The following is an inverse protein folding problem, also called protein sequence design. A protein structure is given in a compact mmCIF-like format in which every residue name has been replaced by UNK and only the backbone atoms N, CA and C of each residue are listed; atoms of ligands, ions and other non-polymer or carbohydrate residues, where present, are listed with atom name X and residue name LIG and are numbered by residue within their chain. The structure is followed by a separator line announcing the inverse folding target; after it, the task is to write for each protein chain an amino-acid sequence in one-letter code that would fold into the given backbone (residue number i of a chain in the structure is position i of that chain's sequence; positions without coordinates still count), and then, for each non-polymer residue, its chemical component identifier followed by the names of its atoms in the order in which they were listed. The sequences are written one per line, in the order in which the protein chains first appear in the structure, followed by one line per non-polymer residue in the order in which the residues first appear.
data_IF_358273924426
#
_entry.id   IF_358273924426
#
_cell.length_a   1.000
_cell.length_b   1.000
_cell.length_c   1.000
_cell.angle_alpha   90.00
_cell.angle_beta   90.00
_cell.angle_gamma   90.00
#
_symmetry.space_group_name_H-M   'P 1'
#
loop_
_entity.id
_entity.type
_entity.pdbx_description
1 polymer ?
#
# COMPACT_ATOMS: atom_id res chain seq x y z
N UNK A 1 0.86 -18.27 29.31
CA UNK A 1 0.70 -17.62 28.25
C UNK A 1 -0.27 -16.82 27.82
N UNK A 2 -1.17 -16.63 28.99
CA UNK A 2 -1.99 -15.25 29.11
C UNK A 2 -2.10 -14.71 30.84
N UNK A 3 -2.28 -13.61 30.52
CA UNK A 3 -2.72 -12.60 31.70
C UNK A 3 -3.64 -12.27 31.99
N UNK A 4 -4.68 -12.28 32.42
CA UNK A 4 -5.89 -11.79 33.21
C UNK A 4 -6.11 -10.84 34.26
N UNK A 5 -6.05 -9.22 33.69
CA UNK A 5 -6.32 -8.43 34.26
C UNK A 5 -7.80 -8.19 34.90
N UNK A 6 -8.17 -8.24 35.29
CA UNK A 6 -10.08 -8.28 35.87
C UNK A 6 -10.63 -9.29 34.82
N UNK A 7 -11.69 -8.40 34.40
CA UNK A 7 -12.12 -9.48 33.40
C UNK A 7 -11.37 -9.48 31.53
N UNK A 8 -10.18 -8.52 31.64
CA UNK A 8 -9.43 -8.76 30.15
C UNK A 8 -8.57 -9.68 30.32
N UNK A 9 -8.52 -10.45 29.26
CA UNK A 9 -7.40 -11.76 29.03
C UNK A 9 -6.11 -10.77 27.71
N UNK A 10 -5.43 -11.15 28.34
CA UNK A 10 -4.48 -10.37 27.27
C UNK A 10 -3.22 -11.66 27.08
N UNK A 11 -2.27 -11.57 25.92
CA UNK A 11 -0.78 -12.61 25.96
C UNK A 11 0.28 -11.79 27.13
N UNK A 12 0.79 -12.99 27.62
CA UNK A 12 1.89 -12.36 28.11
C UNK A 12 3.27 -12.63 26.92
N UNK A 13 4.35 -12.07 27.45
CA UNK A 13 5.57 -12.38 26.58
C UNK A 13 5.56 -13.55 26.38
N UNK A 14 5.74 -14.35 26.78
CA UNK A 14 6.08 -15.45 26.37
C UNK A 14 4.76 -16.00 25.27
N UNK A 15 3.47 -15.77 25.70
CA UNK A 15 2.23 -15.67 25.26
C UNK A 15 2.34 -15.22 23.89
N UNK A 16 3.12 -14.07 23.47
CA UNK A 16 2.96 -13.59 22.38
C UNK A 16 4.08 -14.76 21.30
N UNK A 17 5.05 -14.67 22.02
CA UNK A 17 5.90 -15.82 21.63
C UNK A 17 5.49 -17.20 20.82
N UNK A 18 4.88 -17.63 21.76
CA UNK A 18 3.98 -19.05 21.54
C UNK A 18 2.79 -18.75 20.08
N UNK A 19 2.45 -17.90 20.42
CA UNK A 19 1.33 -17.49 19.25
C UNK A 19 1.68 -17.41 17.93
N UNK A 20 2.91 -16.54 18.16
CA UNK A 20 3.63 -16.65 16.48
C UNK A 20 4.43 -18.13 15.83
N UNK A 21 4.65 -18.41 16.96
CA UNK A 21 5.09 -20.07 16.69
C UNK A 21 3.94 -21.36 16.16
N UNK A 22 2.31 -21.18 17.01
CA UNK A 22 1.15 -21.59 16.50
C UNK A 22 0.68 -21.15 15.40
N UNK A 23 0.70 -19.93 14.94
CA UNK A 23 0.59 -19.61 13.75
C UNK A 23 1.14 -19.94 12.50
N UNK A 24 2.40 -20.02 12.30
CA UNK A 24 3.54 -20.58 11.86
C UNK A 24 3.21 -22.79 11.44
N UNK A 25 3.15 -22.96 12.95
CA UNK A 25 3.07 -24.42 12.68
C UNK A 25 1.35 -25.19 12.32
N UNK A 26 0.47 -24.48 12.34
CA UNK A 26 -1.01 -23.69 11.69
C UNK A 26 -0.72 -24.30 10.66
N UNK A 27 -0.21 -23.09 10.25
CA UNK A 27 -0.12 -22.83 8.43
C UNK A 27 1.08 -23.41 7.80
N UNK A 28 2.06 -24.12 8.68
CA UNK A 28 2.55 -25.21 7.61
C UNK A 28 1.85 -26.71 7.74
N UNK A 29 0.96 -26.97 8.76
CA UNK A 29 -0.03 -28.02 8.33
C UNK A 29 -0.89 -28.03 7.36
N UNK A 30 -1.59 -26.90 6.90
CA UNK A 30 -2.89 -26.64 6.36
C UNK A 30 -1.90 -26.68 4.95
N UNK A 31 -1.16 -26.11 4.85
CA UNK A 31 0.23 -26.19 3.40
C UNK A 31 0.72 -27.89 2.88
N UNK A 32 0.90 -28.44 4.17
CA UNK A 32 1.14 -30.15 3.91
C UNK A 32 -0.46 -30.68 3.48
N UNK A 33 -1.79 -30.45 4.10
CA UNK A 33 -2.64 -30.74 3.57
C UNK A 33 -3.14 -30.39 1.85
N UNK A 34 -2.44 -29.54 1.38
CA UNK A 34 -2.71 -28.70 0.43
C UNK A 34 -1.96 -29.78 -1.03
N UNK A 35 -0.76 -29.62 -0.38
CA UNK A 35 0.32 -30.40 -1.14
C UNK A 35 -0.18 -32.14 -1.09
N UNK A 36 -0.87 -32.40 -0.61
CA UNK A 36 -1.18 -34.02 -0.20
C UNK A 36 -2.43 -34.37 -0.91
N UNK A 37 -3.28 -33.41 -0.97
CA UNK A 37 -4.77 -33.65 -1.49
C UNK A 37 -4.53 -33.99 -3.07
N UNK A 38 -3.75 -33.41 -3.61
CA UNK A 38 -3.23 -33.57 -5.24
C UNK A 38 -4.74 -32.83 -5.99
N UNK A 39 -5.60 -31.80 -5.49
CA UNK A 39 -6.35 -31.00 -5.94
C UNK A 39 -6.07 -29.47 -6.88
N UNK A 40 -5.98 -29.67 -8.04
CA UNK A 40 -5.61 -28.56 -8.69
C UNK A 40 -6.56 -27.28 -8.61
N UNK A 41 -7.14 -27.46 -7.73
CA UNK A 41 -8.40 -26.21 -7.05
C UNK A 41 -7.81 -25.81 -5.77
N UNK A 42 -7.15 -24.53 -5.67
CA UNK A 42 -6.57 -23.81 -5.01
C UNK A 42 -7.75 -23.38 -3.99
N UNK A 43 -7.47 -23.43 -2.51
CA UNK A 43 -8.68 -23.80 -1.41
C UNK A 43 -8.24 -22.95 -0.26
N UNK A 44 -6.77 -22.63 -0.06
CA UNK A 44 -6.48 -22.14 1.01
C UNK A 44 -6.85 -20.56 1.41
N UNK A 45 -6.09 -20.00 2.21
CA UNK A 45 -6.03 -18.79 2.78
C UNK A 45 -4.67 -17.98 2.17
N UNK A 46 -4.96 -16.82 1.33
CA UNK A 46 -3.88 -15.73 0.90
C UNK A 46 -4.07 -14.47 1.89
N UNK A 47 -3.20 -14.11 2.66
CA UNK A 47 -3.34 -12.81 3.61
C UNK A 47 -2.19 -11.94 2.79
N UNK A 48 -2.93 -10.75 2.21
CA UNK A 48 -2.18 -9.62 1.82
C UNK A 48 -2.28 -8.62 2.93
N UNK A 49 -0.95 -7.59 2.97
CA UNK A 49 -0.55 -6.39 3.39
C UNK A 49 -0.07 -5.39 2.52
N UNK A 50 -0.99 -4.61 2.02
CA UNK A 50 -1.04 -3.15 1.45
C UNK A 50 -1.11 -2.54 1.68
N UNK A 51 -0.93 -0.93 1.33
CA UNK A 51 -1.27 0.19 1.79
C UNK A 51 -2.51 0.65 1.13
N UNK A 52 -3.27 1.59 1.44
CA UNK A 52 -4.71 2.30 1.19
C UNK A 52 -4.89 2.24 0.01
N UNK A 53 -3.64 3.19 -0.92
CA UNK A 53 -4.01 3.91 -2.19
C UNK A 53 -3.62 2.35 -3.76
N UNK A 54 -2.92 1.33 -2.99
CA UNK A 54 -2.96 0.08 -4.02
C UNK A 54 -3.65 -0.55 -3.41
N UNK A 55 -4.63 -0.66 -2.33
CA UNK A 55 -6.14 -1.55 -1.97
C UNK A 55 -7.47 -1.28 -2.69
N UNK A 56 -7.19 0.44 -2.87
CA UNK A 56 -8.29 0.82 -3.46
C UNK A 56 -8.12 0.91 -5.13
N UNK A 57 -7.19 1.19 -5.58
CA UNK A 57 -6.90 1.52 -7.15
C UNK A 57 -6.12 0.44 -7.71
N UNK A 58 -5.46 -0.90 -7.30
CA UNK A 58 -4.75 -1.97 -8.35
C UNK A 58 -5.58 -3.27 -8.02
N UNK A 59 -5.33 -3.58 -6.41
CA UNK A 59 -5.70 -4.46 -6.13
C UNK A 59 -7.37 -5.19 -5.83
N UNK A 60 -8.25 -4.15 -6.97
CA UNK A 60 -9.79 -5.11 -7.14
C UNK A 60 -9.52 -5.56 -8.65
N UNK A 61 -8.73 -5.24 -9.45
CA UNK A 61 -8.87 -5.28 -10.83
C UNK A 61 -7.66 -7.07 -10.88
N UNK A 62 -6.69 -6.87 -9.88
CA UNK A 62 -6.00 -8.51 -9.91
C UNK A 62 -7.04 -9.35 -8.63
N UNK A 63 -7.53 -8.92 -7.88
CA UNK A 63 -8.47 -9.49 -7.00
C UNK A 63 -9.64 -10.42 -7.89
N UNK A 64 -9.90 -9.84 -8.96
CA UNK A 64 -11.23 -9.96 -9.55
C UNK A 64 -10.90 -11.10 -10.88
N UNK A 65 -9.81 -10.93 -11.33
CA UNK A 65 -9.30 -12.00 -11.92
C UNK A 65 -8.55 -13.20 -11.16
N UNK A 66 -8.28 -12.75 -10.05
CA UNK A 66 -7.69 -13.99 -9.26
C UNK A 66 -8.95 -14.83 -8.72
N UNK A 67 -9.98 -13.82 -8.46
CA UNK A 67 -11.17 -14.86 -7.72
C UNK A 67 -12.10 -15.80 -9.30
N UNK A 68 -12.07 -14.73 -10.13
CA UNK A 68 -12.20 -15.62 -11.51
C UNK A 68 -11.69 -16.93 -11.33
N UNK A 69 -9.92 -16.79 -11.29
CA UNK A 69 -9.17 -18.02 -11.49
C UNK A 69 -9.65 -19.38 -10.51
N UNK A 70 -9.42 -18.72 -9.20
CA UNK A 70 -9.27 -19.48 -8.08
C UNK A 70 -10.81 -18.95 -6.68
N UNK A 71 -11.95 -19.58 -7.20
CA UNK A 71 -12.97 -18.61 -6.42
C UNK A 71 -12.72 -19.43 -5.33
N UNK A 72 -12.52 -20.82 -4.51
CA UNK A 72 -12.48 -21.10 -3.88
C UNK A 72 -11.44 -20.62 -2.48
N UNK A 73 -10.54 -20.03 -3.13
CA UNK A 73 -9.30 -18.75 -2.09
C UNK A 73 -9.78 -18.41 -1.40
N UNK A 74 -9.80 -18.20 -0.15
CA UNK A 74 -9.96 -17.18 0.73
C UNK A 74 -9.26 -16.15 0.72
N UNK A 75 -9.35 -14.99 0.75
CA UNK A 75 -8.42 -13.71 0.45
C UNK A 75 -8.49 -12.51 1.77
N UNK A 76 -8.00 -11.85 2.25
CA UNK A 76 -7.90 -11.33 3.58
C UNK A 76 -6.68 -10.53 3.13
N UNK A 77 -7.34 -9.13 3.54
CA UNK A 77 -6.37 -7.66 3.27
C UNK A 77 -6.35 -7.09 4.76
N UNK A 78 -5.13 -6.57 4.89
CA UNK A 78 -4.57 -6.01 6.25
C UNK A 78 -4.01 -4.54 5.14
N UNK A 79 -4.69 -3.16 5.71
CA UNK A 79 -4.28 -2.27 5.22
C UNK A 79 -3.40 -1.87 6.45
N UNK A 80 -2.09 -0.75 6.16
CA UNK A 80 -1.28 -0.42 7.72
C UNK A 80 -0.03 0.67 6.70
N UNK A 81 0.69 1.05 6.78
CA UNK A 81 1.76 1.65 7.08
C UNK A 81 2.70 0.78 6.53
N UNK A 82 3.94 1.09 5.54
CA UNK A 82 4.81 -0.06 4.64
C UNK A 82 5.57 -0.09 5.81
N UNK A 83 5.98 0.35 7.38
CA UNK A 83 6.84 -0.55 8.42
C UNK A 83 5.87 -1.55 8.88
N UNK A 84 4.73 -0.88 9.16
CA UNK A 84 3.75 -1.88 10.31
C UNK A 84 3.02 -3.21 9.58
N UNK A 85 3.23 -3.14 8.34
CA UNK A 85 2.76 -4.03 6.76
C UNK A 85 4.09 -4.95 7.36
N UNK A 86 5.28 -4.82 7.02
CA UNK A 86 6.65 -5.57 7.33
C UNK A 86 7.03 -6.45 8.59
N UNK A 87 6.35 -5.46 9.67
CA UNK A 87 6.53 -6.11 10.64
C UNK A 87 4.93 -7.14 11.25
N UNK A 88 4.35 -6.92 10.36
CA UNK A 88 3.47 -8.26 10.18
C UNK A 88 3.66 -9.41 9.48
N UNK A 89 4.50 -8.84 8.29
CA UNK A 89 4.71 -10.09 7.65
C UNK A 89 6.01 -10.70 8.49
N UNK A 90 6.92 -10.10 9.42
CA UNK A 90 7.82 -10.84 10.21
C UNK A 90 7.31 -11.45 11.13
N UNK A 91 6.04 -11.04 11.61
CA UNK A 91 5.34 -12.45 12.47
C UNK A 91 4.45 -13.09 11.89
N UNK A 92 4.26 -13.25 10.48
CA UNK A 92 3.75 -14.24 9.73
C UNK A 92 2.26 -13.83 9.67
N UNK A 93 2.23 -12.57 10.37
CA UNK A 93 0.60 -12.13 9.93
C UNK A 93 -0.14 -12.10 8.52
N UNK A 94 0.61 -11.42 7.58
CA UNK A 94 0.68 -11.44 6.55
C UNK A 94 1.29 -12.57 5.71
N UNK A 95 1.11 -13.11 4.28
CA UNK A 95 1.82 -13.81 4.00
C UNK A 95 3.08 -12.99 2.71
N UNK A 96 2.43 -11.92 1.87
CA UNK A 96 3.11 -10.89 1.20
C UNK A 96 2.70 -9.43 1.50
N UNK A 97 3.53 -8.83 1.10
CA UNK A 97 3.26 -7.44 1.59
C UNK A 97 3.41 -6.71 0.29
N UNK A 98 2.27 -5.94 -0.63
CA UNK A 98 2.36 -5.11 -1.55
C UNK A 98 2.35 -3.47 -1.11
N UNK A 99 3.33 -2.77 -1.59
CA UNK A 99 3.27 -1.61 -0.87
C UNK A 99 4.12 -0.39 -1.79
N UNK A 100 4.03 0.62 -1.49
CA UNK A 100 5.15 1.84 -2.31
C UNK A 100 6.55 1.94 -1.03
N UNK A 101 7.27 2.48 -1.26
CA UNK A 101 8.74 2.76 -0.23
C UNK A 101 10.11 3.48 -1.69
N UNK A 102 10.81 4.00 -0.73
CA UNK A 102 12.47 4.28 -1.65
C UNK A 102 12.39 2.45 -1.85
N UNK A 103 13.56 1.97 -2.55
CA UNK A 103 13.93 1.00 -3.13
C UNK A 103 14.00 0.26 -1.25
N UNK A 104 14.06 -0.83 -1.12
CA UNK A 104 14.65 -1.27 -0.02
C UNK A 104 15.30 -2.79 -0.26
N UNK A 105 16.48 -3.45 0.48
CA UNK A 105 16.93 -3.98 0.20
C UNK A 105 17.06 -4.77 1.92
N UNK A 106 16.62 -5.96 2.60
CA UNK A 106 16.81 -6.64 3.33
C UNK A 106 17.22 -7.84 2.71
N UNK A 107 17.62 -8.92 3.34
CA UNK A 107 18.01 -10.38 3.09
C UNK A 107 17.01 -11.26 3.71
N UNK A 108 16.57 -10.65 4.15
CA UNK A 108 15.17 -11.89 5.00
C UNK A 108 13.79 -11.85 3.87
N UNK A 109 13.65 -10.79 2.88
CA UNK A 109 12.64 -10.52 2.13
C UNK A 109 13.30 -11.29 0.81
N UNK A 110 11.97 -11.82 -0.06
CA UNK A 110 12.52 -11.74 -1.71
C UNK A 110 10.88 -11.22 -2.06
N UNK A 111 12.03 -10.51 -3.06
CA UNK A 111 11.15 -9.30 -4.07
C UNK A 111 10.21 -10.35 -4.98
N UNK A 112 9.35 -9.66 -5.58
CA UNK A 112 8.71 -10.28 -6.42
C UNK A 112 8.05 -9.34 -7.86
N UNK A 113 8.32 -8.13 -7.33
CA UNK A 113 8.02 -6.99 -8.19
C UNK A 113 9.02 -5.67 -7.72
N UNK A 114 9.22 -4.88 -8.30
CA UNK A 114 9.91 -3.36 -8.25
C UNK A 114 9.80 -2.75 -9.13
N UNK A 115 8.95 -1.75 -9.53
CA UNK A 115 8.78 -0.46 -10.31
C UNK A 115 8.65 0.51 -9.94
N UNK A 116 9.19 1.25 -10.62
CA UNK A 116 9.24 2.72 -10.31
C UNK A 116 7.75 2.86 -10.25
N UNK A 117 7.52 3.95 -9.55
CA UNK A 117 6.17 4.75 -9.42
C UNK A 117 6.52 6.58 -9.84
N UNK A 118 5.08 7.03 -10.25
CA UNK A 118 4.75 8.17 -10.30
C UNK A 118 3.97 8.64 -8.86
N UNK A 119 4.50 10.03 -7.49
CA UNK A 119 3.39 10.12 -7.58
C UNK A 119 3.71 12.15 -7.90
N UNK A 120 2.57 12.14 -8.08
CA UNK A 120 2.24 13.31 -9.28
C UNK A 120 1.18 14.63 -8.28
N UNK A 121 1.64 16.41 -8.74
CA UNK A 121 0.74 16.91 -8.23
C UNK A 121 -0.55 17.03 -9.30
N UNK A 122 -1.86 17.06 -8.79
CA UNK A 122 -3.37 16.98 -9.31
C UNK A 122 -4.21 18.04 -9.01
N UNK A 123 -5.31 18.25 -9.56
CA UNK A 123 -6.07 19.46 -9.38
C UNK A 123 -7.24 18.90 -9.96
N UNK A 124 -8.12 19.24 -10.21
CA UNK A 124 -9.47 19.89 -11.11
C UNK A 124 -8.82 20.61 -12.38
N UNK A 125 -9.68 20.25 -13.56
CA UNK A 125 -9.18 21.11 -14.70
C UNK A 125 -8.92 22.78 -14.44
N UNK A 126 -9.86 23.31 -13.45
CA UNK A 126 -10.34 25.02 -13.48
C UNK A 126 -9.48 25.71 -12.28
N UNK A 127 -8.62 24.68 -11.75
CA UNK A 127 -7.71 24.71 -10.71
C UNK A 127 -6.80 25.92 -11.37
N UNK A 128 -6.56 27.35 -11.00
CA UNK A 128 -5.26 28.17 -11.58
C UNK A 128 -4.04 27.83 -11.31
N UNK A 129 -3.55 27.12 -11.02
CA UNK A 129 -2.29 26.15 -11.18
C UNK A 129 -2.31 25.30 -12.27
N UNK A 130 -3.52 24.64 -12.95
CA UNK A 130 -3.18 24.04 -14.36
C UNK A 130 -2.98 24.51 -15.42
N UNK A 131 -3.66 25.90 -15.85
CA UNK A 131 -3.11 27.59 -16.56
C UNK A 131 -1.51 27.90 -16.55
N UNK A 132 -1.05 27.46 -15.59
CA UNK A 132 0.00 28.19 -15.28
C UNK A 132 1.56 27.11 -15.32
N UNK A 133 1.68 26.51 -16.16
CA UNK A 133 2.67 25.69 -16.41
C UNK A 133 3.83 25.84 -17.08
N UNK A 134 5.10 24.89 -16.81
CA UNK A 134 5.39 24.35 -15.38
C UNK A 134 5.38 25.57 -14.39
N UNK A 135 5.03 25.03 -12.99
CA UNK A 135 5.56 25.51 -12.24
C UNK A 135 6.40 25.47 -10.95
N UNK A 136 7.06 25.85 -10.53
CA UNK A 136 7.94 25.27 -9.32
C UNK A 136 7.07 24.77 -8.11
N UNK A 137 8.31 24.14 -7.02
CA UNK A 137 7.52 23.60 -5.51
C UNK A 137 7.44 24.73 -5.44
N UNK A 138 7.98 25.89 -5.18
CA UNK A 138 7.67 27.40 -3.53
C UNK A 138 6.34 27.85 -4.48
N UNK A 139 5.71 27.50 -5.80
CA UNK A 139 4.58 28.61 -6.02
C UNK A 139 3.39 27.85 -5.75
N UNK A 140 3.61 26.36 -5.28
CA UNK A 140 2.45 25.69 -5.42
C UNK A 140 2.16 25.38 -3.87
N UNK A 141 3.26 25.30 -3.01
CA UNK A 141 2.92 25.17 -1.47
C UNK A 141 2.23 26.33 -0.75
N UNK A 142 2.08 27.32 -1.11
CA UNK A 142 0.91 27.91 -0.61
C UNK A 142 -0.58 27.67 -0.96
N UNK A 143 -0.23 27.13 -2.29
CA UNK A 143 -2.14 26.93 -2.22
C UNK A 143 -2.76 25.63 -1.26
N UNK A 144 -4.23 25.52 -0.99
CA UNK A 144 -4.70 25.09 -0.63
C UNK A 144 -4.73 23.27 -0.91
N UNK A 145 -4.13 22.49 -0.03
CA UNK A 145 -3.98 21.18 -0.18
C UNK A 145 -4.88 20.76 0.68
N UNK A 146 -5.10 19.29 -0.08
CA UNK A 146 -5.70 17.69 0.93
C UNK A 146 -4.28 17.24 0.20
N UNK A 147 -4.12 16.33 1.52
CA UNK A 147 -2.80 15.23 1.85
C UNK A 147 -2.90 14.20 1.97
N UNK A 148 -3.18 13.11 2.25
CA UNK A 148 -2.84 11.25 2.60
C UNK A 148 -1.88 11.82 4.39
N UNK A 149 -2.04 10.87 5.02
CA UNK A 149 -1.42 11.02 6.26
C UNK A 149 0.05 10.87 6.22
N UNK A 150 0.44 11.33 7.54
CA UNK A 150 2.29 11.30 7.42
C UNK A 150 2.80 10.53 7.67
N UNK A 151 2.48 9.23 7.42
CA UNK A 151 3.13 7.75 7.51
C UNK A 151 3.15 7.50 6.56
N UNK A 152 2.41 7.79 5.44
CA UNK A 152 2.60 7.38 3.91
C UNK A 152 4.13 7.64 3.65
N UNK A 153 4.21 6.41 2.75
CA UNK A 153 5.87 6.70 2.21
C UNK A 153 5.98 7.69 1.70
N UNK A 154 5.29 8.44 0.57
CA UNK A 154 5.19 9.02 -0.39
C UNK A 154 5.29 10.53 0.30
N UNK A 155 4.07 11.13 1.47
CA UNK A 155 4.13 11.97 2.04
C UNK A 155 4.93 12.22 2.52
N UNK A 156 5.44 11.22 3.34
CA UNK A 156 6.63 11.63 4.31
C UNK A 156 8.06 11.70 3.57
N UNK A 157 8.21 11.70 2.45
CA UNK A 157 9.32 12.10 1.62
C UNK A 157 9.24 13.47 1.08
N UNK A 158 7.77 13.64 0.64
CA UNK A 158 7.83 14.87 0.09
C UNK A 158 7.94 15.92 1.67
N UNK A 159 7.17 15.81 2.38
CA UNK A 159 7.63 16.56 3.82
C UNK A 159 8.88 16.67 4.67
N UNK A 160 10.03 15.64 4.06
CA UNK A 160 11.33 15.60 4.19
C UNK A 160 11.97 15.98 3.49
N UNK A 161 11.46 16.14 1.95
CA UNK A 161 12.16 17.30 1.19
C UNK A 161 11.72 18.41 1.13
N UNK A 162 10.65 19.06 1.87
CA UNK A 162 10.79 20.40 2.03
C UNK A 162 10.90 21.00 3.12
N UNK A 163 11.01 20.08 4.60
CA UNK A 163 11.92 20.24 5.48
C UNK A 163 13.82 20.78 5.25
N UNK A 164 13.92 20.53 4.06
CA UNK A 164 15.46 20.55 3.92
C UNK A 164 15.82 21.55 3.38
N UNK A 165 14.43 22.32 2.59
CA UNK A 165 14.81 23.76 2.38
C UNK A 165 13.86 24.89 3.43
N UNK A 166 13.71 24.79 4.62
CA UNK A 166 13.20 25.34 5.71
C UNK A 166 11.32 25.40 4.75
N UNK A 167 10.93 24.35 3.94
CA UNK A 167 9.69 24.90 3.74
C UNK A 167 8.62 23.72 4.42
N UNK A 168 7.17 23.91 4.53
CA UNK A 168 6.63 23.09 4.72
C UNK A 168 5.24 23.23 4.21
N UNK A 169 3.98 22.10 4.31
CA UNK A 169 2.99 21.75 3.88
C UNK A 169 1.89 21.87 4.63
N UNK A 170 0.62 22.76 5.07
CA UNK A 170 -0.08 22.77 6.40
C UNK A 170 -1.67 22.52 5.37
N UNK A 171 -1.92 21.36 5.18
CA UNK A 171 -3.17 20.45 4.25
C UNK A 171 -4.41 21.05 5.02
N UNK A 172 -5.29 21.67 4.56
CA UNK A 172 -6.75 21.81 4.71
C UNK A 172 -7.41 20.85 5.14
N UNK A 173 -6.95 19.81 4.61
CA UNK A 173 -7.80 18.18 4.96
C UNK A 173 -6.89 17.24 5.01
N UNK A 174 -6.75 16.09 5.84
CA UNK A 174 -5.71 14.87 5.84
C UNK A 174 -6.81 13.79 6.03
N UNK A 175 -6.24 12.67 5.18
CA UNK A 175 -6.98 11.80 5.30
C UNK A 175 -6.43 10.24 4.93
N UNK A 176 -6.94 9.48 5.43
CA UNK A 176 -6.02 8.32 4.79
C UNK A 176 -6.81 7.47 3.60
N UNK A 177 -8.00 7.96 3.32
CA UNK A 177 -8.92 7.12 2.12
C UNK A 177 -8.41 8.00 0.91
N UNK A 178 -7.29 7.40 0.16
CA UNK A 178 -7.30 8.29 -1.33
C UNK A 178 -8.37 8.28 -2.10
N UNK A 179 -9.36 7.76 -1.71
CA UNK A 179 -10.48 7.87 -2.52
C UNK A 179 -11.58 8.56 -1.97
N UNK A 180 -11.45 9.37 -0.88
CA UNK A 180 -11.88 10.56 -0.61
C UNK A 180 -11.13 12.04 -0.56
N UNK A 181 -9.99 11.79 -0.70
CA UNK A 181 -8.89 12.62 -1.37
C UNK A 181 -9.44 13.61 -3.00
N UNK A 182 -9.77 12.07 -3.64
CA UNK A 182 -10.31 12.64 -5.19
C UNK A 182 -11.09 12.87 -5.16
N UNK A 183 -12.59 12.19 -4.11
CA UNK A 183 -13.85 12.94 -4.31
C UNK A 183 -13.94 14.58 -3.83
N UNK A 184 -12.79 14.81 -2.86
CA UNK A 184 -12.63 16.64 -2.64
C UNK A 184 -12.14 16.94 -3.34
N UNK A 185 -10.95 16.72 -4.45
CA UNK A 185 -10.78 17.22 -5.40
C UNK A 185 -11.47 17.45 -6.63
N UNK A 186 -12.46 16.51 -6.84
CA UNK A 186 -13.67 16.86 -7.95
C UNK A 186 -14.40 18.03 -7.29
N UNK A 187 -14.36 18.48 -6.46
CA UNK A 187 -15.49 19.69 -5.68
C UNK A 187 -15.26 20.50 -5.34
N UNK A 188 -13.81 21.26 -5.04
CA UNK A 188 -12.60 22.05 -4.56
C UNK A 188 -11.79 22.28 -5.40
N UNK A 189 -11.93 23.49 -5.19
CA UNK A 189 -9.85 24.61 -5.59
C UNK A 189 -8.87 23.97 -4.67
N UNK A 190 -8.66 22.46 -4.48
CA UNK A 190 -7.27 22.06 -3.58
C UNK A 190 -6.67 21.42 -4.87
N UNK A 191 -5.09 21.46 -4.35
CA UNK A 191 -4.26 20.65 -4.66
C UNK A 191 -4.18 19.14 -4.09
N UNK A 192 -3.80 18.20 -4.65
CA UNK A 192 -3.08 16.51 -3.75
C UNK A 192 -1.94 16.39 -4.32
N UNK A 193 -1.22 15.68 -3.77
CA UNK A 193 -0.28 14.53 -4.00
C UNK A 193 -0.32 13.31 -3.90
N UNK A 194 -0.75 12.50 -4.76
CA UNK A 194 -1.01 11.20 -5.03
C UNK A 194 0.14 10.47 -5.59
N UNK A 195 -0.12 9.04 -6.07
CA UNK A 195 0.34 8.03 -6.82
C UNK A 195 -0.80 8.36 -8.28
N UNK A 196 -0.21 8.26 -9.25
CA UNK A 196 -0.71 8.53 -10.71
C UNK A 196 -1.75 7.56 -10.74
N UNK A 197 -1.45 6.41 -10.31
CA UNK A 197 -2.28 5.25 -11.04
C UNK A 197 -3.58 5.28 -9.70
N UNK A 198 -3.29 6.14 -9.10
CA UNK A 198 -4.93 6.16 -8.01
C UNK A 198 -6.06 7.21 -8.83
N UNK A 199 -5.37 8.24 -9.78
CA UNK A 199 -6.16 9.43 -10.39
C UNK A 199 -6.33 9.02 -12.02
N UNK A 200 -5.39 8.31 -12.79
CA UNK A 200 -5.29 7.55 -13.64
C UNK A 200 -6.51 7.89 -14.28
N UNK A 201 -7.61 7.18 -14.12
CA UNK A 201 -8.95 7.22 -14.87
C UNK A 201 -9.49 8.60 -14.38
N UNK A 202 -9.48 9.50 -13.71
CA UNK A 202 -9.70 10.62 -13.69
C UNK A 202 -9.06 11.78 -14.56
N UNK A 203 -7.88 11.80 -14.81
CA UNK A 203 -7.20 12.04 -15.62
C UNK A 203 -7.62 11.59 -17.53
N UNK A 204 -7.82 10.12 -17.62
CA UNK A 204 -7.88 10.06 -18.39
C UNK A 204 -9.23 10.65 -18.96
N UNK A 205 -10.25 10.70 -18.23
CA UNK A 205 -11.24 11.60 -18.62
C UNK A 205 -12.09 12.90 -18.22
N UNK A 206 -10.53 13.79 -18.46
CA UNK A 206 -10.52 15.16 -18.06
C UNK A 206 -10.67 15.87 -16.81
N UNK A 207 -11.14 15.26 -15.86
CA UNK A 207 -11.83 15.57 -14.44
C UNK A 207 -11.16 15.96 -13.34
N UNK A 208 -9.47 15.48 -13.81
CA UNK A 208 -8.53 15.57 -13.08
C UNK A 208 -7.43 15.94 -13.93
N UNK A 209 -6.44 17.23 -13.49
CA UNK A 209 -5.65 17.67 -14.35
C UNK A 209 -4.42 17.13 -13.58
N UNK A 210 -2.97 16.66 -13.97
CA UNK A 210 -1.52 17.00 -13.41
C UNK A 210 -1.45 18.36 -13.39
N UNK A 211 0.12 18.51 -12.31
CA UNK A 211 0.30 19.77 -12.53
C UNK A 211 2.19 19.27 -12.88
N UNK A 212 2.93 19.92 -13.69
CA UNK A 212 3.99 20.01 -13.37
C UNK A 212 4.90 20.62 -12.49
N UNK A 213 5.81 20.38 -11.81
CA UNK A 213 6.71 20.87 -10.90
C UNK A 213 8.04 20.62 -11.42
N UNK A 214 8.44 21.48 -11.95
CA UNK A 214 9.92 21.61 -13.09
C UNK A 214 11.33 21.13 -11.77
N UNK A 215 11.07 21.93 -10.58
CA UNK A 215 11.86 21.32 -9.30
C UNK A 215 12.27 20.48 -8.57
N UNK A 216 11.22 20.12 -8.66
CA UNK A 216 10.61 18.48 -7.88
C UNK A 216 10.42 17.20 -8.47
N UNK A 217 11.68 16.28 -7.79
CA UNK A 217 11.57 15.12 -8.70
C UNK A 217 11.35 14.09 -7.11
N UNK A 218 10.27 12.96 -7.35
CA UNK A 218 10.17 12.02 -6.66
C UNK A 218 10.54 10.25 -6.71
N UNK A 219 11.46 9.68 -6.48
CA UNK A 219 11.96 8.15 -6.55
C UNK A 219 11.61 7.32 -5.63
N UNK A 220 9.98 6.70 -6.19
CA UNK A 220 9.75 6.05 -5.26
C UNK A 220 9.27 4.34 -6.35
N UNK A 221 9.13 3.21 -5.20
CA UNK A 221 8.76 2.10 -6.34
C UNK A 221 7.80 1.30 -5.39
N UNK A 222 6.94 0.83 -6.55
CA UNK A 222 6.23 -0.48 -5.87
C UNK A 222 6.37 -1.60 -5.93
N UNK A 223 6.86 -2.07 -4.70
CA UNK A 223 7.09 -3.30 -4.38
C UNK A 223 6.52 -4.40 -3.93
N UNK A 224 6.18 -5.65 -4.10
CA UNK A 224 5.69 -7.00 -3.62
C UNK A 224 7.03 -7.97 -2.99
N UNK A 225 7.08 -8.04 -1.87
CA UNK A 225 7.88 -8.85 -1.00
C UNK A 225 7.34 -9.75 -0.50
N UNK A 226 8.06 -10.75 0.03
CA UNK A 226 7.47 -12.04 1.23
C UNK A 226 8.70 -12.45 1.70
N UNK A 227 8.78 -12.94 3.13
CA UNK A 227 9.73 -13.44 4.21
C UNK A 227 10.31 -14.39 3.11
N UNK A 228 11.46 -14.68 3.26
CA UNK A 228 12.74 -15.84 2.52
C UNK A 228 12.05 -17.26 3.07
N UNK A 229 11.99 -17.42 4.46
CA UNK A 229 11.63 -18.25 5.39
C UNK A 229 10.39 -18.68 4.95
N UNK A 230 9.41 -18.18 4.88
CA UNK A 230 8.34 -18.79 4.02
C UNK A 230 7.81 -19.50 3.10
N UNK A 231 7.42 -20.25 3.39
CA UNK A 231 6.92 -21.66 2.37
C UNK A 231 5.89 -20.92 1.33
N UNK A 232 6.62 -20.79 0.07
CA UNK A 232 5.69 -20.53 -0.81
C UNK A 232 4.42 -21.14 -1.25
N UNK A 233 3.28 -20.77 -0.97
CA UNK A 233 1.90 -21.33 -1.01
C UNK A 233 1.58 -21.05 -2.44
N UNK A 234 0.69 -22.43 -3.11
CA UNK A 234 -0.15 -22.38 -4.42
C UNK A 234 -0.90 -21.09 -4.72
N UNK A 235 -1.41 -20.67 -3.73
CA UNK A 235 -2.07 -19.57 -3.79
C UNK A 235 -1.07 -18.27 -3.66
N UNK A 236 -0.06 -18.28 -3.23
CA UNK A 236 0.66 -17.25 -2.98
C UNK A 236 1.12 -17.18 -4.67
N UNK A 237 1.90 -18.03 -5.31
CA UNK A 237 2.44 -18.39 -6.91
C UNK A 237 1.70 -18.01 -7.68
N UNK A 238 0.18 -18.72 -7.26
CA UNK A 238 -0.84 -18.34 -8.50
C UNK A 238 -1.28 -16.59 -8.68
N UNK A 239 -0.96 -15.58 -7.73
CA UNK A 239 -0.84 -14.03 -7.11
C UNK A 239 0.03 -13.93 -8.13
N UNK A 240 1.26 -14.60 -7.94
CA UNK A 240 2.49 -13.48 -8.59
C UNK A 240 2.33 -13.75 -9.78
N UNK A 241 1.95 -14.92 -10.05
CA UNK A 241 1.56 -14.80 -12.10
C UNK A 241 0.41 -13.78 -12.47
N UNK A 242 -0.34 -13.18 -11.42
CA UNK A 242 -0.65 -12.45 -11.99
C UNK A 242 -0.09 -10.96 -11.93
N UNK A 243 0.63 -10.59 -11.34
CA UNK A 243 1.51 -9.10 -10.88
C UNK A 243 2.41 -8.96 -11.48
N UNK A 244 3.09 -9.94 -12.29
CA UNK A 244 4.14 -9.59 -13.34
C UNK A 244 3.32 -9.66 -14.52
#
# INVERSE_FOLDING_TARGET
LFDRIGKHISLTHQGKVFYQYALRITGEIEEAKDVLSGSQDLNGTLRIGTIESICSSILPDILSRYHALHPAVEISIITDSPEALLDMMNKSCVDLVYFMDKRMYDPKWVKILEEPENIIFVASPDHPCTKKSPLTLNKIISEPFILTEKDASYRFILDQYLAAYGQEIHPRVESSSTDFIIQLLLKNEFLSFVPQFAVQNQIAQGILTPIPVSDFDLHIWRQIVYHKDKLLTLEMKAFFQLVQ
#
